data_IF_025427707329
#
_entry.id   IF_025427707329
#
_cell.length_a   1.000
_cell.length_b   1.000
_cell.length_c   1.000
_cell.angle_alpha   90.00
_cell.angle_beta   90.00
_cell.angle_gamma   90.00
#
_symmetry.space_group_name_H-M   'P 1'
#
loop_
_entity.id
_entity.type
_entity.pdbx_description
1 polymer ?
#
# COMPACT_ATOMS: atom_id res chain seq x y z
N UNK A 1 4.26 4.09 -9.53
CA UNK A 1 3.66 2.56 -9.38
C UNK A 1 2.05 2.74 -9.55
N UNK A 2 1.31 3.14 -9.24
CA UNK A 2 0.26 3.39 -9.08
C UNK A 2 -0.70 3.98 -10.58
N UNK A 3 0.15 4.84 -11.30
CA UNK A 3 -0.16 5.42 -12.35
C UNK A 3 0.35 4.18 -13.37
N UNK A 4 1.36 3.47 -13.59
CA UNK A 4 2.13 2.04 -13.88
C UNK A 4 0.41 1.20 -14.20
N UNK A 5 -0.18 1.41 -12.70
CA UNK A 5 -1.54 0.01 -13.02
C UNK A 5 -2.57 0.50 -13.35
N UNK A 6 -2.79 1.73 -13.57
CA UNK A 6 -3.78 2.58 -14.02
C UNK A 6 -3.67 2.36 -15.76
N UNK A 7 -2.42 2.66 -16.57
CA UNK A 7 -2.30 2.20 -17.31
C UNK A 7 -2.09 0.63 -17.74
N UNK A 8 -2.04 -0.30 -17.36
CA UNK A 8 -1.81 -1.59 -17.16
C UNK A 8 -3.18 -2.34 -17.22
N UNK A 9 -4.00 -1.89 -16.53
CA UNK A 9 -5.49 -2.12 -16.04
C UNK A 9 -6.28 -1.49 -17.83
N UNK A 10 -6.09 -0.48 -18.14
CA UNK A 10 -6.28 -0.02 -19.46
C UNK A 10 -5.83 -1.26 -20.26
N UNK A 11 -4.72 -1.30 -20.31
CA UNK A 11 -4.70 -2.39 -21.06
C UNK A 11 -5.11 -3.77 -21.14
N UNK A 12 -5.65 -3.89 -20.00
CA UNK A 12 -7.15 -5.20 -19.35
C UNK A 12 -6.17 -6.20 -18.78
N UNK A 13 -5.19 -6.12 -17.95
CA UNK A 13 -4.89 -7.07 -17.25
C UNK A 13 -5.35 -6.87 -15.90
N UNK A 14 -6.03 -7.93 -15.48
CA UNK A 14 -7.11 -8.82 -14.30
C UNK A 14 -6.42 -8.10 -12.95
N UNK A 15 -7.20 -8.46 -11.72
CA UNK A 15 -6.47 -8.24 -10.54
C UNK A 15 -4.96 -9.37 -10.66
N UNK A 16 -5.53 -9.98 -10.43
CA UNK A 16 -4.30 -11.37 -10.22
C UNK A 16 -2.97 -10.97 -10.86
N UNK A 17 -2.89 -10.50 -11.96
CA UNK A 17 -2.13 -10.43 -13.06
C UNK A 17 -1.36 -9.15 -12.85
N UNK A 18 -1.94 -8.51 -12.38
CA UNK A 18 -1.01 -6.52 -11.66
C UNK A 18 -0.54 -7.25 -10.18
N UNK A 19 -1.20 -7.94 -9.26
CA UNK A 19 -0.86 -8.40 -8.48
C UNK A 19 0.48 -9.07 -8.14
N UNK A 20 0.45 -10.23 -9.59
CA UNK A 20 1.60 -10.79 -9.53
C UNK A 20 2.72 -10.65 -10.20
N UNK A 21 2.13 -9.27 -11.35
CA UNK A 21 3.62 -8.72 -12.15
C UNK A 21 4.19 -7.39 -11.32
N UNK A 22 3.63 -6.56 -9.88
CA UNK A 22 3.91 -6.56 -9.03
C UNK A 22 4.98 -6.11 -8.11
N UNK A 23 4.79 -7.51 -7.93
CA UNK A 23 6.11 -8.23 -7.07
C UNK A 23 6.85 -9.29 -7.12
N UNK A 24 6.61 -10.44 -8.59
CA UNK A 24 6.91 -11.15 -8.74
C UNK A 24 8.41 -10.85 -9.57
N UNK A 25 8.73 -9.93 -10.48
CA UNK A 25 10.28 -9.73 -10.64
C UNK A 25 11.08 -8.99 -9.35
N UNK A 26 10.25 -8.30 -8.64
CA UNK A 26 11.21 -8.09 -7.34
C UNK A 26 11.98 -9.67 -6.83
N UNK A 27 11.23 -10.56 -6.89
CA UNK A 27 12.09 -11.61 -5.87
C UNK A 27 13.36 -12.25 -6.54
N UNK A 28 13.15 -11.79 -8.12
CA UNK A 28 14.94 -11.96 -8.43
C UNK A 28 15.88 -10.94 -7.85
N UNK A 29 15.26 -9.58 -7.69
CA UNK A 29 16.19 -8.24 -7.45
C UNK A 29 16.80 -8.71 -5.85
N UNK A 30 15.71 -9.01 -5.20
CA UNK A 30 16.06 -9.30 -3.80
C UNK A 30 16.58 -10.37 -3.50
N UNK A 31 16.30 -11.29 -4.03
CA UNK A 31 17.53 -12.91 -4.09
C UNK A 31 18.57 -12.45 -4.79
N UNK A 32 19.03 -11.60 -5.49
CA UNK A 32 20.42 -10.94 -5.99
C UNK A 32 21.31 -10.65 -4.65
N UNK A 33 20.03 -9.31 -4.27
CA UNK A 33 20.63 -8.61 -3.54
C UNK A 33 21.00 -9.60 -2.33
N UNK A 34 20.38 -10.42 -1.55
CA UNK A 34 20.50 -11.03 -0.16
C UNK A 34 21.40 -11.89 -0.38
N UNK A 35 21.47 -12.41 -1.60
CA UNK A 35 23.36 -13.09 -1.94
C UNK A 35 24.59 -12.13 -1.54
N UNK A 36 24.46 -11.16 -2.36
CA UNK A 36 25.33 -10.43 -2.38
C UNK A 36 25.89 -9.56 -1.17
N UNK A 37 25.02 -9.34 0.18
CA UNK A 37 25.01 -9.36 1.27
C UNK A 37 25.60 -10.32 1.85
N UNK A 38 25.59 -12.11 1.71
CA UNK A 38 25.88 -13.16 2.13
C UNK A 38 24.58 -13.23 3.44
N UNK A 39 23.34 -12.85 3.04
CA UNK A 39 22.46 -13.08 3.97
C UNK A 39 21.60 -14.45 3.84
N UNK A 40 21.31 -14.77 4.71
CA UNK A 40 20.71 -16.09 4.49
C UNK A 40 19.09 -15.78 4.51
N UNK A 41 18.22 -16.67 3.97
CA UNK A 41 16.72 -16.85 3.69
C UNK A 41 15.57 -16.78 4.76
N UNK A 42 16.21 -17.86 5.47
CA UNK A 42 15.71 -18.00 6.80
C UNK A 42 15.18 -16.61 8.17
N UNK A 43 14.19 -16.49 8.10
CA UNK A 43 13.91 -15.10 8.77
C UNK A 43 13.91 -15.43 10.39
N UNK A 44 14.83 -14.82 10.93
CA UNK A 44 15.02 -14.38 12.43
C UNK A 44 13.47 -14.36 13.30
N UNK A 45 13.09 -13.04 12.79
CA UNK A 45 11.24 -13.42 13.44
C UNK A 45 10.50 -14.68 12.69
N UNK A 46 10.40 -15.22 12.36
CA UNK A 46 9.05 -16.17 11.36
C UNK A 46 7.85 -15.62 11.47
N UNK A 47 7.43 -15.80 12.84
CA UNK A 47 5.96 -15.65 13.06
C UNK A 47 5.72 -13.72 12.43
N UNK A 48 6.52 -12.41 13.00
CA UNK A 48 6.24 -11.13 12.35
C UNK A 48 6.28 -12.03 10.83
N UNK A 49 7.12 -11.89 10.06
CA UNK A 49 7.16 -12.28 8.98
C UNK A 49 6.37 -12.97 7.89
N UNK A 50 5.83 -13.96 8.40
CA UNK A 50 4.92 -14.96 8.28
C UNK A 50 3.68 -13.74 8.34
N UNK A 51 2.93 -13.58 9.27
CA UNK A 51 2.14 -12.48 9.59
C UNK A 51 1.94 -11.33 8.76
N UNK A 52 2.44 -10.65 8.74
CA UNK A 52 3.21 -9.81 7.65
C UNK A 52 2.95 -10.09 6.28
N UNK A 53 3.35 -11.13 6.19
CA UNK A 53 3.46 -11.49 4.26
C UNK A 53 1.74 -12.03 4.29
N UNK A 54 0.80 -12.68 5.31
CA UNK A 54 -0.45 -13.20 5.19
C UNK A 54 -1.54 -11.98 5.05
N UNK A 55 -1.10 -11.14 6.42
CA UNK A 55 -1.79 -9.85 6.37
C UNK A 55 -1.97 -9.38 5.33
N UNK A 56 -0.76 -8.90 4.35
CA UNK A 56 -0.29 -7.98 3.29
C UNK A 56 -1.44 -8.99 1.99
N UNK A 57 -1.15 -10.15 2.07
CA UNK A 57 -1.98 -11.06 0.77
C UNK A 57 -3.74 -10.75 1.25
N UNK A 58 -3.93 -11.16 2.44
CA UNK A 58 -5.63 -10.45 2.40
C UNK A 58 -5.96 -8.98 2.54
N UNK A 59 -4.89 -7.98 3.10
CA UNK A 59 -5.38 -6.77 2.62
C UNK A 59 -5.51 -6.63 0.80
N UNK A 60 -4.46 -7.30 -0.29
CA UNK A 60 -4.85 -6.80 -0.88
C UNK A 60 -5.75 -7.79 -1.70
N UNK A 61 -6.11 -9.00 -1.62
CA UNK A 61 -7.70 -9.93 -2.08
C UNK A 61 -8.50 -8.90 -1.34
N UNK A 62 -8.41 -8.19 -0.33
CA UNK A 62 -9.95 -7.86 0.36
C UNK A 62 -10.18 -5.74 -0.23
N UNK A 63 -9.06 -5.68 -0.74
CA UNK A 63 -9.11 -4.09 -1.34
C UNK A 63 -9.10 -4.39 -2.80
N UNK A 64 -9.02 -5.30 -3.53
CA UNK A 64 -9.76 -5.67 -5.18
C UNK A 64 -10.94 -6.48 -4.95
N UNK A 65 -11.46 -7.43 -4.29
CA UNK A 65 -12.60 -7.74 -4.20
C UNK A 65 -13.41 -6.44 -3.78
N UNK A 66 -13.13 -5.37 -2.71
CA UNK A 66 -13.82 -4.41 -2.43
C UNK A 66 -14.24 -3.12 -3.59
N UNK A 67 -13.31 -2.85 -4.28
CA UNK A 67 -12.82 -2.43 -5.99
C UNK A 67 -13.50 -2.91 -7.23
N UNK A 68 -14.04 -4.24 -6.97
CA UNK A 68 -15.11 -4.74 -8.14
C UNK A 68 -16.64 -3.97 -7.97
N UNK A 69 -16.99 -4.13 -6.92
CA UNK A 69 -18.10 -3.05 -6.29
C UNK A 69 -18.35 -1.78 -5.92
N UNK A 70 -17.00 -0.90 -5.54
CA UNK A 70 -17.12 -0.20 -5.14
C UNK A 70 -16.92 0.95 -6.50
N UNK A 71 -16.90 2.10 -6.27
CA UNK A 71 -16.35 3.11 -6.64
C UNK A 71 -14.75 3.13 -6.21
N UNK A 72 -13.82 3.28 -7.26
CA UNK A 72 -12.39 3.87 -6.71
C UNK A 72 -12.29 4.61 -5.21
N UNK A 73 -13.21 5.91 -5.17
CA UNK A 73 -13.33 6.99 -4.49
C UNK A 73 -13.54 6.16 -3.09
N UNK A 74 -14.57 5.35 -3.08
CA UNK A 74 -15.46 4.84 -1.74
C UNK A 74 -13.83 3.74 -1.27
N UNK A 75 -13.96 2.64 -2.06
CA UNK A 75 -12.56 1.67 -1.77
C UNK A 75 -11.08 2.62 -1.27
N UNK A 76 -11.26 3.77 -1.69
CA UNK A 76 -9.74 4.47 -1.43
C UNK A 76 -10.27 4.98 0.47
N UNK A 77 -11.56 5.82 0.14
CA UNK A 77 -11.39 6.25 1.64
C UNK A 77 -11.54 5.21 2.71
N UNK A 78 -11.84 3.76 2.68
CA UNK A 78 -12.16 2.34 3.23
C UNK A 78 -9.73 2.38 3.78
N UNK A 79 -9.55 2.53 2.87
CA UNK A 79 -8.08 2.20 2.90
C UNK A 79 -7.42 3.62 3.53
N UNK A 80 -8.08 4.84 3.54
CA UNK A 80 -7.73 5.63 4.63
C UNK A 80 -7.63 5.22 6.07
N UNK A 81 -8.85 3.95 6.41
CA UNK A 81 -8.51 3.68 7.84
C UNK A 81 -7.41 2.98 7.98
N UNK A 82 -6.26 2.68 7.01
CA UNK A 82 -4.84 2.01 7.74
C UNK A 82 -4.24 2.51 8.57
N UNK A 83 -3.92 3.75 8.47
CA UNK A 83 -3.34 4.84 8.95
C UNK A 83 -4.03 4.87 10.31
N UNK A 84 -4.99 5.34 10.39
CA UNK A 84 -6.00 5.12 11.75
C UNK A 84 -5.57 3.83 12.58
N UNK A 85 -5.63 3.04 12.04
CA UNK A 85 -5.42 1.54 12.56
C UNK A 85 -4.57 1.27 13.13
N UNK A 86 -3.73 1.56 12.28
CA UNK A 86 -1.46 1.89 12.95
C UNK A 86 -1.74 2.25 14.18
N UNK A 87 -2.11 3.85 14.40
CA UNK A 87 -2.23 4.74 14.93
C UNK A 87 -2.85 3.69 16.35
N UNK A 88 -4.09 3.31 16.19
CA UNK A 88 -4.92 3.38 17.13
C UNK A 88 -4.29 1.59 17.89
N UNK A 89 -3.82 0.86 17.03
CA UNK A 89 -2.84 -0.42 17.49
C UNK A 89 -1.86 -0.43 17.45
N UNK A 90 -1.07 0.25 17.50
CA UNK A 90 0.66 0.30 17.46
C UNK A 90 0.86 0.08 18.79
N UNK A 91 -0.12 0.90 20.10
CA UNK A 91 0.23 1.25 21.76
C UNK A 91 -0.03 -0.08 22.16
N UNK A 92 -0.60 -0.82 21.77
CA UNK A 92 -1.07 -2.27 22.43
C UNK A 92 -0.30 -3.49 22.02
N UNK A 93 -0.14 -3.88 20.74
CA UNK A 93 0.64 -4.63 19.68
C UNK A 93 2.06 -4.28 19.24
N UNK A 94 2.61 -2.85 19.97
CA UNK A 94 4.28 -2.84 19.60
C UNK A 94 4.78 -2.18 21.04
N UNK A 95 3.58 -1.50 21.82
CA UNK A 95 4.35 -0.51 23.45
C UNK A 95 4.69 0.83 22.91
N UNK A 96 4.36 0.90 21.37
CA UNK A 96 4.69 2.36 21.28
C UNK A 96 4.18 3.30 21.59
N UNK A 97 4.17 4.71 22.00
CA UNK A 97 3.38 5.93 23.04
C UNK A 97 3.26 6.54 21.52
N UNK A 98 1.67 6.39 21.42
CA UNK A 98 0.86 7.58 20.54
C UNK A 98 1.61 8.75 21.05
N UNK A 99 2.92 9.66 20.09
CA UNK A 99 2.62 11.01 20.59
C UNK A 99 2.07 12.01 20.37
N UNK A 100 1.81 13.08 21.00
CA UNK A 100 0.68 13.74 20.54
C UNK A 100 0.31 14.55 19.28
N UNK A 101 1.80 15.20 18.94
CA UNK A 101 1.98 15.29 17.59
C UNK A 101 1.75 14.57 16.45
N UNK A 102 1.35 13.49 16.52
CA UNK A 102 1.22 11.95 15.86
C UNK A 102 -0.10 12.47 15.47
N UNK A 103 -0.66 11.86 16.61
CA UNK A 103 -2.50 12.45 16.68
C UNK A 103 -2.71 13.74 15.73
N UNK A 104 -1.98 14.65 16.02
CA UNK A 104 -2.93 16.39 15.55
C UNK A 104 -2.75 16.03 14.16
N UNK A 105 -1.26 15.35 13.23
CA UNK A 105 -0.74 15.03 11.79
C UNK A 105 -1.99 13.96 11.65
N UNK A 106 -1.95 13.33 12.25
CA UNK A 106 -3.03 12.21 11.45
C UNK A 106 -4.11 12.70 11.44
N UNK A 107 -4.55 13.37 12.43
CA UNK A 107 -6.28 14.08 12.41
C UNK A 107 -6.40 15.44 11.29
N UNK A 108 -5.40 15.91 11.03
CA UNK A 108 -4.88 16.83 9.89
C UNK A 108 -5.13 15.99 8.49
N UNK A 109 -4.53 15.21 8.49
CA UNK A 109 -3.97 14.64 7.13
C UNK A 109 -5.29 13.48 7.17
N UNK A 110 -5.88 13.42 7.80
CA UNK A 110 -7.21 12.33 7.58
C UNK A 110 -8.42 13.41 7.14
N UNK A 111 -8.52 14.54 7.72
CA UNK A 111 -9.49 15.77 7.51
C UNK A 111 -8.91 16.05 6.20
N UNK A 112 -7.74 16.02 5.42
CA UNK A 112 -7.58 17.00 4.22
C UNK A 112 -7.49 15.34 3.34
N UNK A 113 -7.87 14.26 3.73
CA UNK A 113 -7.93 13.11 2.60
C UNK A 113 -9.24 12.76 2.35
N UNK A 114 -10.31 13.54 3.73
CA UNK A 114 -11.61 13.47 3.16
C UNK A 114 -12.15 14.30 2.46
N UNK A 115 -11.46 15.81 2.02
CA UNK A 115 -11.38 17.29 1.79
C UNK A 115 -11.13 16.95 -0.04
N UNK A 116 -10.23 16.21 -0.23
CA UNK A 116 -9.76 15.86 -1.51
C UNK A 116 -11.09 14.32 -1.94
N UNK A 117 -11.72 13.44 -1.06
CA UNK A 117 -12.26 12.32 -1.62
C UNK A 117 -13.73 12.60 -1.72
N UNK A 118 -14.07 13.44 -0.91
CA UNK A 118 -15.81 14.36 -0.49
C UNK A 118 -16.54 12.98 -0.98
N UNK A 119 -16.93 12.09 0.17
CA UNK A 119 -17.64 10.92 0.82
C UNK A 119 -18.74 11.58 0.77
N UNK A 120 -19.05 12.33 0.72
CA UNK A 120 -20.65 12.72 0.73
C UNK A 120 -21.17 12.40 -0.92
N UNK A 121 -20.53 12.94 -2.02
CA UNK A 121 -20.51 12.75 -2.81
C UNK A 121 -20.37 11.27 -3.58
N UNK A 122 -19.52 10.75 -2.88
CA UNK A 122 -19.47 9.12 -3.29
C UNK A 122 -20.51 8.24 -2.20
N UNK A 123 -20.72 8.20 -1.35
CA UNK A 123 -21.72 7.61 -0.72
C UNK A 123 -23.19 7.52 -1.17
N UNK A 124 -23.50 6.57 -2.36
CA UNK A 124 -24.93 6.25 -2.70
C UNK A 124 -25.62 5.66 -1.57
N UNK A 125 -27.30 6.18 -1.94
CA UNK A 125 -28.17 5.01 -1.32
C UNK A 125 -27.57 3.79 -1.88
N UNK A 126 -27.91 2.54 -1.20
CA UNK A 126 -27.56 1.53 -1.75
C UNK A 126 -26.60 0.90 -1.72
N UNK A 127 -25.51 1.17 -1.34
CA UNK A 127 -24.16 0.88 -0.99
C UNK A 127 -23.81 -0.97 -0.50
N UNK A 128 -23.45 -1.84 -1.14
CA UNK A 128 -23.20 -3.32 -1.16
C UNK A 128 -22.37 -2.91 0.01
N UNK A 129 -23.40 -3.80 1.55
CA UNK A 129 -22.63 -3.79 2.91
C UNK A 129 -21.30 -4.64 2.86
N UNK A 130 -20.93 -6.28 1.82
CA UNK A 130 -20.21 -6.82 1.86
C UNK A 130 -19.03 -6.40 1.23
N UNK A 131 -19.08 -5.69 0.02
CA UNK A 131 -17.72 -4.96 -0.46
C UNK A 131 -17.17 -3.80 0.41
N UNK A 132 -18.07 -3.36 1.12
CA UNK A 132 -17.55 -2.00 2.06
C UNK A 132 -16.58 -2.58 3.93
N UNK A 133 -17.48 -3.88 3.81
CA UNK A 133 -16.92 -4.27 5.49
C UNK A 133 -15.67 -5.26 4.25
N UNK A 134 -15.20 -5.86 3.12
CA UNK A 134 -14.32 -6.17 2.61
C UNK A 134 -13.13 -5.24 2.60
N UNK A 135 -13.50 -4.23 2.22
CA UNK A 135 -12.55 -3.00 2.07
C UNK A 135 -11.94 -2.43 3.77
N UNK A 136 -13.10 -2.49 4.38
CA UNK A 136 -12.55 -2.07 6.29
C UNK A 136 -11.66 -3.06 6.89
N UNK A 137 -12.43 -4.39 6.53
CA UNK A 137 -11.06 -5.80 6.97
C UNK A 137 -9.50 -5.56 6.29
N UNK A 138 -9.60 -5.47 4.80
CA UNK A 138 -8.48 -5.31 3.50
C UNK A 138 -7.92 -4.26 4.97
N UNK A 139 -8.03 -2.59 5.28
CA UNK A 139 -7.52 -1.99 5.69
C UNK A 139 -6.95 -2.24 7.13
N UNK A 140 -7.65 -3.01 7.87
CA UNK A 140 -7.18 -3.71 9.46
C UNK A 140 -6.24 -4.55 8.87
N UNK A 141 -6.14 -5.56 8.24
CA UNK A 141 -4.75 -6.21 7.64
C UNK A 141 -3.65 -5.64 6.99
N UNK A 142 -3.96 -4.71 6.30
CA UNK A 142 -2.90 -3.63 6.06
C UNK A 142 -2.59 -3.04 6.72
N UNK A 143 -3.16 -2.77 8.11
CA UNK A 143 -2.65 -1.91 9.15
C UNK A 143 -1.78 -3.23 10.45
N UNK A 144 -1.93 -4.27 9.89
CA UNK A 144 -1.54 -5.65 10.93
C UNK A 144 -0.15 -6.06 10.27
N UNK A 145 -0.78 -5.91 9.13
CA UNK A 145 0.53 -5.95 8.25
C UNK A 145 2.02 -4.88 8.50
N UNK A 146 1.42 -3.75 8.17
CA UNK A 146 2.60 -2.48 8.90
C UNK A 146 2.99 -2.46 10.00
N UNK A 147 2.70 -3.24 11.06
CA UNK A 147 2.89 -3.19 12.56
C UNK A 147 3.82 -4.61 12.98
N UNK A 148 3.46 -5.58 12.01
CA UNK A 148 4.00 -6.72 11.30
C UNK A 148 5.46 -6.88 11.16
N UNK A 149 5.86 -5.59 10.13
CA UNK A 149 7.27 -4.98 9.84
C UNK A 149 7.97 -4.16 10.85
N UNK A 150 7.36 -3.88 11.44
CA UNK A 150 7.54 -2.84 12.61
C UNK A 150 8.28 -4.30 13.27
N UNK A 151 7.36 -5.04 13.67
CA UNK A 151 8.26 -6.52 14.52
C UNK A 151 9.20 -7.00 13.99
N UNK A 152 8.79 -7.11 13.05
CA UNK A 152 9.86 -8.11 11.96
C UNK A 152 11.18 -7.72 12.01
N UNK A 153 11.09 -6.56 11.54
CA UNK A 153 12.61 -5.41 11.29
C UNK A 153 13.48 -5.45 12.54
N UNK A 154 13.07 -5.29 13.44
CA UNK A 154 13.89 -5.42 14.77
C UNK A 154 14.69 -6.57 14.72
N UNK A 155 14.51 -8.17 14.09
CA UNK A 155 15.06 -8.88 14.05
C UNK A 155 15.90 -9.20 12.90
N UNK A 156 15.21 -8.99 12.05
CA UNK A 156 15.49 -9.51 10.29
C UNK A 156 15.84 -7.81 9.32
N UNK A 157 17.18 -8.21 8.47
CA UNK A 157 16.77 -7.20 7.54
C UNK A 157 15.85 -6.80 6.57
N UNK A 158 15.48 -5.41 6.08
CA UNK A 158 14.37 -5.28 5.51
C UNK A 158 14.28 -5.72 4.15
N UNK A 159 15.50 -6.42 3.80
CA UNK A 159 15.25 -6.94 2.35
C UNK A 159 14.79 -8.82 2.46
N UNK A 160 15.00 -9.26 3.89
CA UNK A 160 14.63 -10.70 3.82
C UNK A 160 12.81 -10.58 4.26
N UNK A 161 12.57 -9.07 4.68
CA UNK A 161 11.01 -9.37 5.16
C UNK A 161 10.43 -9.05 4.29
N UNK A 162 11.01 -8.10 2.91
CA UNK A 162 10.48 -8.10 1.79
C UNK A 162 10.62 -9.02 0.68
N UNK A 163 11.51 -10.07 1.10
CA UNK A 163 11.80 -11.09 0.07
C UNK A 163 10.46 -12.04 0.25
N UNK A 164 10.24 -12.61 1.85
CA UNK A 164 8.77 -13.49 1.92
C UNK A 164 7.77 -12.72 2.04
N UNK A 165 7.36 -11.69 1.80
CA UNK A 165 6.43 -10.45 1.61
C UNK A 165 5.90 -10.62 -0.05
N UNK A 166 6.95 -10.56 -0.49
CA UNK A 166 6.92 -10.64 -2.17
C UNK A 166 6.52 -12.11 -2.79
N UNK A 167 7.20 -12.89 -2.49
CA UNK A 167 7.36 -14.47 -2.55
C UNK A 167 5.64 -15.09 -1.98
N UNK A 168 5.42 -14.42 -0.89
CA UNK A 168 4.03 -14.95 -0.23
C UNK A 168 2.78 -14.20 -1.67
N UNK A 169 3.07 -12.97 -1.65
CA UNK A 169 2.10 -12.23 -2.87
C UNK A 169 2.51 -12.72 -3.66
N UNK A 170 3.31 -13.02 -4.05
CA UNK A 170 3.23 -13.75 -5.98
C UNK A 170 2.91 -14.90 -5.97
N UNK A 171 2.88 -15.86 -5.32
CA UNK A 171 2.64 -17.07 -5.39
C UNK A 171 0.94 -17.53 -4.90
N UNK A 172 0.27 -16.14 -3.96
CA UNK A 172 -0.84 -16.29 -3.68
C UNK A 172 -1.63 -15.54 -4.98
N UNK A 173 -1.06 -14.22 -5.48
CA UNK A 173 -1.63 -13.86 -6.94
C UNK A 173 -1.66 -15.30 -7.90
N UNK A 174 -0.84 -15.97 -8.23
CA UNK A 174 -0.66 -16.81 -9.19
C UNK A 174 -1.43 -18.17 -8.85
N UNK A 175 -1.82 -18.54 -7.63
CA UNK A 175 -2.40 -19.12 -7.19
C UNK A 175 -3.78 -19.02 -7.64
N UNK A 176 -4.33 -17.76 -7.31
CA UNK A 176 -5.92 -17.08 -7.37
C UNK A 176 -6.07 -16.66 -9.37
N UNK A 177 -4.87 -16.44 -9.53
CA UNK A 177 -4.99 -16.12 -11.07
C UNK A 177 -5.23 -16.94 -12.02
N UNK A 178 -4.60 -18.64 -11.78
CA UNK A 178 -4.90 -19.69 -12.30
C UNK A 178 -6.24 -20.50 -11.83
N UNK A 179 -5.97 -20.48 -10.83
CA UNK A 179 -7.60 -20.66 -10.16
C UNK A 179 -9.11 -19.84 -10.93
N UNK A 180 -8.62 -18.92 -11.81
CA UNK A 180 -9.85 -18.02 -12.55
C UNK A 180 -9.15 -18.33 -13.71
N UNK A 181 -8.43 -19.09 -14.39
CA UNK A 181 -8.20 -18.96 -15.60
C UNK A 181 -7.22 -17.58 -16.09
N UNK A 182 -6.98 -16.44 -15.10
CA UNK A 182 -6.93 -15.49 -15.89
C UNK A 182 -5.16 -15.19 -16.56
N UNK A 183 -4.34 -16.07 -16.53
CA UNK A 183 -3.21 -15.91 -17.00
C UNK A 183 -2.98 -17.09 -18.20
N UNK A 184 -4.31 -17.39 -18.48
CA UNK A 184 -4.63 -18.00 -20.05
C UNK A 184 -4.37 -17.21 -21.34
N UNK A 185 -4.47 -16.36 -21.49
CA UNK A 185 -4.47 -15.29 -22.37
C UNK A 185 -3.42 -14.14 -22.05
N UNK A 186 -2.73 -13.96 -23.40
CA UNK A 186 -1.55 -12.80 -23.29
C UNK A 186 -2.33 -11.72 -23.61
N UNK A 187 -2.31 -10.83 -22.88
CA UNK A 187 -2.85 -9.47 -23.94
C UNK A 187 -2.30 -9.13 -25.18
N UNK A 188 -3.14 -8.75 -26.31
CA UNK A 188 -3.05 -8.37 -27.80
C UNK A 188 -2.07 -7.35 -27.76
N UNK A 189 -1.80 -6.73 -26.61
CA UNK A 189 -1.34 -5.44 -27.02
C UNK A 189 0.22 -5.77 -26.57
N UNK A 190 1.30 -5.13 -28.23
CA UNK A 190 2.26 -5.66 -28.22
C UNK A 190 3.63 -6.08 -27.01
N UNK A 191 4.00 -6.73 -26.96
CA UNK A 191 4.79 -7.10 -25.60
C UNK A 191 6.06 -6.22 -24.82
N UNK A 192 6.33 -5.28 -26.23
CA UNK A 192 7.79 -4.53 -26.23
C UNK A 192 7.12 -3.69 -24.78
N UNK A 193 5.88 -3.08 -25.72
CA UNK A 193 4.96 -1.92 -24.65
C UNK A 193 4.47 -2.21 -23.51
N UNK A 194 4.05 -3.52 -22.88
CA UNK A 194 3.28 -4.03 -21.99
C UNK A 194 4.71 -4.13 -21.15
N UNK A 195 5.81 -4.72 -21.37
CA UNK A 195 6.94 -5.45 -20.42
C UNK A 195 7.69 -3.85 -19.96
N UNK A 196 7.53 -3.00 -20.57
CA UNK A 196 8.19 -1.33 -20.16
C UNK A 196 7.42 -1.56 -18.77
N UNK A 197 5.90 -1.04 -18.83
CA UNK A 197 4.89 -0.65 -17.58
C UNK A 197 5.19 -2.00 -16.87
N UNK A 198 5.28 -2.60 -17.11
CA UNK A 198 5.41 -3.93 -15.88
C UNK A 198 6.60 -3.38 -15.18
N UNK A 199 7.84 -3.25 -16.05
CA UNK A 199 8.77 -2.93 -15.46
C UNK A 199 9.00 -1.66 -14.44
N UNK A 200 8.24 -0.64 -15.10
CA UNK A 200 7.99 0.58 -14.07
C UNK A 200 7.08 0.35 -12.88
N UNK A 201 5.90 -0.63 -12.85
CA UNK A 201 5.55 -1.24 -12.20
C UNK A 201 6.02 -1.42 -11.00
N UNK A 202 6.59 -2.77 -11.55
CA UNK A 202 7.80 -3.48 -10.40
C UNK A 202 8.52 -2.93 -9.37
N UNK A 203 9.67 -2.12 -10.70
CA UNK A 203 10.79 -1.11 -10.15
C UNK A 203 10.54 -0.39 -9.27
N UNK A 204 9.48 0.64 -9.26
CA UNK A 204 8.63 1.53 -8.40
C UNK A 204 7.99 0.77 -6.92
N UNK A 205 7.53 -0.43 -7.31
CA UNK A 205 6.70 -0.96 -6.63
C UNK A 205 7.61 -1.72 -5.57
N UNK A 206 8.84 -2.11 -6.23
CA UNK A 206 9.75 -2.88 -5.16
C UNK A 206 10.43 -2.15 -4.04
N UNK A 207 10.98 -0.65 -4.79
CA UNK A 207 11.80 0.40 -4.20
C UNK A 207 10.62 0.93 -3.73
N UNK A 208 9.38 1.40 -3.45
CA UNK A 208 8.36 1.49 -2.70
C UNK A 208 8.32 0.94 -1.69
N UNK A 209 7.83 -0.38 -1.96
CA UNK A 209 8.00 -1.71 -0.29
C UNK A 209 9.44 -1.71 0.21
N UNK A 210 10.57 -1.46 -0.48
CA UNK A 210 11.99 -1.66 0.11
C UNK A 210 12.00 -0.09 1.39
N UNK A 211 11.77 0.60 0.49
CA UNK A 211 12.19 2.08 1.28
C UNK A 211 10.72 2.40 2.71
N UNK A 212 9.29 1.83 2.86
CA UNK A 212 8.64 1.72 3.12
C UNK A 212 9.64 0.70 3.93
N UNK A 213 9.60 -0.43 4.46
CA UNK A 213 10.03 -1.45 5.20
C UNK A 213 11.35 -0.97 6.12
N UNK A 214 12.47 -0.23 4.83
CA UNK A 214 13.59 0.26 5.72
C UNK A 214 13.03 1.55 6.90
N UNK A 215 11.66 2.12 7.05
CA UNK A 215 11.13 3.34 7.61
C UNK A 215 10.56 2.98 8.43
N UNK A 216 9.79 1.83 8.58
CA UNK A 216 8.92 1.61 9.61
C UNK A 216 10.21 0.59 10.71
N UNK A 217 11.09 0.08 9.63
CA UNK A 217 12.69 -0.61 10.60
C UNK A 217 12.72 0.60 11.42
N UNK A 218 13.18 1.90 11.28
CA UNK A 218 13.69 2.49 11.75
C UNK A 218 12.88 4.05 12.75
N UNK A 219 11.31 3.81 12.40
CA UNK A 219 10.93 4.81 13.09
C UNK A 219 9.26 4.26 13.82
N UNK A 220 8.88 4.61 14.42
CA UNK A 220 7.68 4.52 15.46
C UNK A 220 6.96 4.26 13.67
N UNK A 221 5.89 2.82 14.32
CA UNK A 221 4.63 2.23 13.00
C UNK A 221 3.82 3.48 12.55
N UNK A 222 3.24 4.13 13.70
CA UNK A 222 2.19 5.75 13.44
C UNK A 222 3.00 6.54 12.63
N UNK A 223 4.20 6.93 13.08
CA UNK A 223 4.77 7.80 12.40
C UNK A 223 5.03 7.97 10.60
N UNK A 224 5.45 6.45 10.10
CA UNK A 224 5.22 6.08 8.92
C UNK A 224 3.93 5.75 8.12
N UNK A 225 3.01 5.65 9.00
CA UNK A 225 1.77 5.47 8.73
C UNK A 225 1.24 6.41 8.35
N UNK A 226 1.31 7.37 8.68
CA UNK A 226 1.02 9.36 8.41
C UNK A 226 1.43 9.74 7.07
N UNK A 227 3.00 9.32 6.69
CA UNK A 227 3.21 9.68 5.89
C UNK A 227 2.73 9.04 3.85
N UNK A 228 2.03 7.95 4.50
CA UNK A 228 1.66 7.32 3.65
C UNK A 228 0.39 8.49 2.83
N UNK A 229 -0.20 9.50 3.67
CA UNK A 229 -1.12 10.28 3.32
C UNK A 229 -0.46 11.17 1.96
N UNK A 230 0.59 11.55 1.70
CA UNK A 230 1.63 12.06 1.12
C UNK A 230 0.89 11.76 -0.22
N UNK A 231 1.05 10.51 -0.31
CA UNK A 231 0.43 9.89 -1.95
C UNK A 231 -0.68 10.33 -2.23
N UNK A 232 -1.39 10.74 -1.61
CA UNK A 232 -2.81 11.43 -2.42
C UNK A 232 -2.30 13.07 -3.35
N UNK A 233 -1.58 13.99 -2.51
CA UNK A 233 -1.06 15.37 -3.48
C UNK A 233 -0.11 14.72 -4.52
N UNK A 234 0.78 13.48 -4.11
CA UNK A 234 1.69 13.17 -5.31
C UNK A 234 0.80 12.76 -6.48
N UNK A 235 -0.33 11.56 -6.39
CA UNK A 235 -1.14 11.17 -7.16
C UNK A 235 -2.13 12.55 -8.13
N UNK A 236 -2.86 13.31 -7.59
CA UNK A 236 -3.46 14.45 -7.80
C UNK A 236 -2.50 15.44 -8.98
N UNK A 237 -1.06 15.53 -8.47
CA UNK A 237 -0.11 16.16 -9.60
C UNK A 237 -0.43 15.43 -10.79
N UNK A 238 0.28 14.02 -10.52
CA UNK A 238 0.23 13.10 -11.64
C UNK A 238 -0.68 12.85 -12.42
N UNK A 239 -2.25 13.25 -12.19
CA UNK A 239 -3.57 13.36 -12.60
C UNK A 239 -3.43 14.38 -13.52
N UNK A 240 -2.90 15.24 -13.73
CA UNK A 240 -2.74 16.29 -14.89
C UNK A 240 -2.43 15.94 -15.83
N UNK A 241 -1.13 14.56 -16.13
CA UNK A 241 -0.78 14.31 -17.23
C UNK A 241 -1.90 13.67 -18.22
N UNK A 242 -3.26 13.34 -16.86
CA UNK A 242 -4.38 12.45 -18.30
C UNK A 242 -5.26 14.30 -18.23
N UNK A 243 -4.71 15.34 -18.13
CA UNK A 243 -5.64 15.80 -18.11
C UNK A 243 -6.67 16.48 -17.48
N UNK A 244 -6.95 15.77 -16.02
CA UNK A 244 -7.75 15.85 -14.95
C UNK A 244 -7.28 16.79 -14.04
N UNK A 245 -8.01 18.14 -13.99
CA UNK A 245 -7.47 19.15 -13.16
C UNK A 245 -7.92 18.96 -11.97
N UNK A 246 -7.30 19.28 -10.72
CA UNK A 246 -8.08 19.62 -9.17
C UNK A 246 -8.44 20.47 -9.39
N UNK A 247 -9.89 20.21 -8.61
CA UNK A 247 -10.23 21.72 -7.74
C UNK A 247 -9.91 22.44 -6.41
N UNK A 248 -10.97 23.44 -6.08
CA UNK A 248 -10.47 23.46 -5.22
C UNK A 248 -9.96 22.99 -3.72
N UNK A 249 -11.19 22.27 -3.53
CA UNK A 249 -10.90 21.23 -2.20
C UNK A 249 -9.53 20.42 -2.58
N UNK A 250 -9.73 20.14 -3.68
CA UNK A 250 -7.90 18.71 -4.01
C UNK A 250 -7.10 19.84 -3.59
N UNK A 251 -6.82 21.03 -3.92
CA UNK A 251 -5.95 22.04 -3.34
C UNK A 251 -5.71 21.98 -1.58
N UNK A 252 -6.75 22.58 -1.97
CA UNK A 252 -7.22 22.48 -0.13
C UNK A 252 -6.91 21.18 0.85
N UNK A 253 -7.47 20.50 0.65
CA UNK A 253 -7.33 18.97 1.05
C UNK A 253 -5.87 18.86 1.15
N UNK A 254 -4.93 18.60 -0.09
CA UNK A 254 -3.58 18.60 -0.53
C UNK A 254 -2.62 19.18 1.03
N UNK A 255 -3.30 20.62 0.70
CA UNK A 255 -2.41 21.85 1.86
C UNK A 255 -2.66 20.80 3.11
N UNK A 256 -3.41 20.49 3.79
CA UNK A 256 -3.67 19.61 4.98
C UNK A 256 -2.66 19.06 5.30
N UNK A 257 -2.82 17.83 4.23
CA UNK A 257 -1.82 16.51 4.32
C UNK A 257 -0.42 16.97 4.15
N UNK A 258 -0.09 17.92 3.08
CA UNK A 258 1.39 18.33 3.28
C UNK A 258 1.57 19.04 4.56
N UNK A 259 0.78 19.97 5.18
CA UNK A 259 1.08 20.44 6.72
C UNK A 259 1.31 19.51 7.39
N UNK A 260 0.37 18.31 7.51
CA UNK A 260 0.43 17.23 8.90
C UNK A 260 1.93 16.83 8.44
N UNK A 261 1.89 16.23 7.47
CA UNK A 261 3.63 16.33 6.91
C UNK A 261 4.81 16.63 7.73
N UNK A 262 4.91 18.28 7.37
CA UNK A 262 5.49 19.57 7.99
C UNK A 262 5.78 19.55 9.69
N UNK A 263 4.32 19.39 10.24
CA UNK A 263 4.37 19.33 11.60
C UNK A 263 5.39 18.00 12.37
N UNK A 264 4.76 17.18 11.16
CA UNK A 264 5.53 15.65 11.94
C UNK A 264 7.25 15.60 11.83
N UNK A 265 7.59 16.20 11.00
CA UNK A 265 8.88 16.43 10.28
C UNK A 265 9.30 17.42 12.03
N UNK A 266 9.27 18.57 11.81
CA UNK A 266 9.44 19.56 12.65
C UNK A 266 9.05 19.49 13.94
N UNK A 267 8.26 18.61 14.58
CA UNK A 267 7.99 17.78 15.75
C UNK A 267 8.90 17.26 16.72
N UNK A 268 10.53 16.93 15.24
CA UNK A 268 11.60 16.13 16.15
C UNK A 268 12.76 16.99 16.99
N UNK A 269 12.59 16.89 17.98
CA UNK A 269 13.82 17.41 18.51
C UNK A 269 14.39 15.85 19.07
N UNK A 270 15.66 15.93 18.60
CA UNK A 270 16.53 14.66 19.16
C UNK A 270 16.40 14.16 20.49
#
# INVERSE_FOLDING_TARGET
MAAFVKVLREDGLTTSEVMFWRTAPGLVWILVELRIRGQTLRPNAPGPVVLRSLAGLGAMAGYFYALRALTLIENTVLSLLQPVLVAVLSPTLLGERLHPRAVVALMVAVVGALVVLRPDQAWRANLPLLPIAAGAISALFSALAHIMVRKATAKDSPERVVFWFTLTVSAGALAIGLARGEFLQLPDVGWLNVTGKIAGMAGFGLAGQLLMTRAYGRMAAPMVAVVAYAAIPISMMLDLVWGVRPGLDDAVGSLLMVFAGVVLVRGRRV
#
